data_IF_105683849159
#
_entry.id   IF_105683849159
#
_cell.length_a   1.000
_cell.length_b   1.000
_cell.length_c   1.000
_cell.angle_alpha   90.00
_cell.angle_beta   90.00
_cell.angle_gamma   90.00
#
_symmetry.space_group_name_H-M   'P 1'
#
loop_
_entity.id
_entity.type
_entity.pdbx_description
1 polymer ?
#
# COMPACT_ATOMS: atom_id res chain seq x y z
N UNK A 1 -51.46 -32.31 10.84
CA UNK A 1 -49.93 -31.77 9.72
C UNK A 1 -49.14 -30.86 10.65
N UNK A 2 -48.20 -31.11 11.51
CA UNK A 2 -47.30 -30.07 11.91
C UNK A 2 -46.04 -29.51 11.12
N UNK A 3 -46.34 -28.60 10.52
CA UNK A 3 -44.99 -28.64 9.63
C UNK A 3 -43.70 -27.93 10.89
N UNK A 4 -43.27 -28.56 10.39
CA UNK A 4 -41.64 -28.08 11.30
C UNK A 4 -40.99 -26.67 10.43
N UNK A 5 -40.80 -26.06 11.14
CA UNK A 5 -40.33 -24.87 10.55
C UNK A 5 -38.68 -25.02 9.84
N UNK A 6 -38.66 -24.30 9.06
CA UNK A 6 -37.55 -24.57 7.96
C UNK A 6 -36.46 -23.61 8.82
N UNK A 7 -35.50 -24.42 8.99
CA UNK A 7 -34.43 -23.28 9.46
C UNK A 7 -33.90 -22.06 8.72
N UNK A 8 -34.04 -21.36 9.45
CA UNK A 8 -33.45 -19.47 8.91
C UNK A 8 -31.90 -20.03 8.42
N UNK A 9 -31.33 -19.74 7.69
CA UNK A 9 -30.26 -19.60 7.38
C UNK A 9 -29.37 -18.13 7.35
N UNK A 10 -28.97 -17.93 8.65
CA UNK A 10 -28.38 -16.88 8.43
C UNK A 10 -27.39 -16.37 7.52
N UNK A 11 -27.18 -14.97 6.32
CA UNK A 11 -26.39 -14.78 5.70
C UNK A 11 -25.06 -14.72 6.02
N UNK A 12 -24.38 -15.89 5.23
CA UNK A 12 -22.85 -15.36 5.85
C UNK A 12 -22.67 -13.66 5.52
N UNK A 13 -21.62 -13.28 6.41
CA UNK A 13 -21.48 -12.06 5.96
C UNK A 13 -20.55 -11.94 4.71
N UNK A 14 -21.19 -11.22 3.75
CA UNK A 14 -20.69 -10.99 2.35
C UNK A 14 -18.88 -9.95 3.10
N UNK A 15 -17.84 -10.85 1.80
CA UNK A 15 -16.69 -10.35 2.47
C UNK A 15 -16.92 -9.01 1.79
N UNK A 16 -15.77 -8.07 2.41
CA UNK A 16 -15.68 -6.61 2.38
C UNK A 16 -15.19 -6.43 0.82
N UNK A 17 -15.51 -5.19 0.40
CA UNK A 17 -15.21 -4.79 -0.81
C UNK A 17 -13.76 -4.00 -0.72
N UNK A 18 -13.24 -3.84 -2.00
CA UNK A 18 -12.14 -4.16 -2.39
C UNK A 18 -11.61 -2.62 -3.01
N UNK A 19 -11.13 -1.32 -2.88
CA UNK A 19 -10.17 -0.51 -4.10
C UNK A 19 -9.06 -0.60 -4.26
N UNK A 20 -8.35 -1.18 -5.27
CA UNK A 20 -6.88 -1.35 -5.51
C UNK A 20 -6.19 -0.09 -6.46
N UNK A 21 -5.03 0.69 -5.94
CA UNK A 21 -4.85 2.00 -6.19
C UNK A 21 -2.85 1.17 -7.22
N UNK A 22 -3.36 1.61 -8.19
CA UNK A 22 -1.84 1.12 -8.84
C UNK A 22 -1.35 2.89 -9.34
N UNK A 23 -0.33 3.34 -8.42
CA UNK A 23 0.51 4.52 -9.18
C UNK A 23 1.26 4.53 -10.68
N UNK A 24 1.24 4.68 -11.33
CA UNK A 24 1.78 4.39 -12.42
C UNK A 24 2.53 5.90 -12.82
N UNK A 25 3.85 5.51 -13.96
CA UNK A 25 4.81 6.38 -14.94
C UNK A 25 5.56 5.89 -15.68
N UNK A 26 5.16 5.95 -17.04
CA UNK A 26 5.82 5.52 -17.75
C UNK A 26 5.52 3.93 -18.06
N UNK A 27 4.39 3.72 -18.08
CA UNK A 27 3.98 2.20 -17.79
C UNK A 27 3.45 1.25 -18.66
N UNK A 28 3.44 2.43 -19.97
CA UNK A 28 2.92 1.70 -21.24
C UNK A 28 3.08 0.01 -21.60
N UNK A 29 4.10 -0.29 -21.08
CA UNK A 29 4.67 -1.73 -21.59
C UNK A 29 4.05 -2.99 -20.29
N UNK A 30 4.13 -2.51 -19.00
CA UNK A 30 4.05 -2.97 -18.10
C UNK A 30 2.80 -3.35 -17.99
N UNK A 31 1.78 -1.97 -17.79
CA UNK A 31 0.47 -2.09 -16.80
C UNK A 31 -0.70 -2.85 -17.13
N UNK A 32 -0.46 -3.39 -18.59
CA UNK A 32 -1.78 -4.32 -18.90
C UNK A 32 -1.56 -5.55 -18.55
N UNK A 33 -0.56 -6.29 -18.07
CA UNK A 33 -0.01 -6.89 -17.93
C UNK A 33 -0.07 -7.46 -16.39
N UNK A 34 0.16 -6.42 -15.62
CA UNK A 34 0.09 -6.04 -14.05
C UNK A 34 -1.55 -6.16 -13.82
N UNK A 35 -2.50 -5.38 -14.74
CA UNK A 35 -3.87 -5.48 -14.23
C UNK A 35 -4.27 -7.19 -14.64
N UNK A 36 -3.49 -7.82 -15.74
CA UNK A 36 -4.40 -8.91 -16.17
C UNK A 36 -4.11 -9.88 -14.85
N UNK A 37 -3.00 -10.04 -14.65
CA UNK A 37 -2.37 -10.28 -12.93
C UNK A 37 -3.66 -10.31 -11.82
N UNK A 38 -3.37 -8.94 -11.80
CA UNK A 38 -4.26 -8.41 -10.15
C UNK A 38 -5.63 -8.64 -10.50
N UNK A 39 -6.29 -8.43 -11.96
CA UNK A 39 -7.59 -9.13 -12.11
C UNK A 39 -8.41 -10.63 -11.97
N UNK A 40 -7.18 -11.51 -11.92
CA UNK A 40 -6.91 -12.59 -11.77
C UNK A 40 -7.08 -13.04 -10.20
N UNK A 41 -6.33 -12.27 -9.60
CA UNK A 41 -6.55 -12.64 -7.92
C UNK A 41 -7.54 -12.34 -7.35
N UNK A 42 -7.76 -10.92 -7.78
CA UNK A 42 -9.08 -10.11 -7.60
C UNK A 42 -10.32 -11.30 -7.87
N UNK A 43 -10.57 -11.82 -9.04
CA UNK A 43 -11.69 -12.42 -9.18
C UNK A 43 -11.89 -13.50 -8.67
N UNK A 44 -10.35 -14.43 -8.03
CA UNK A 44 -10.62 -15.48 -7.04
C UNK A 44 -11.40 -15.24 -5.65
N UNK A 45 -11.26 -13.88 -5.22
CA UNK A 45 -11.56 -13.83 -3.86
C UNK A 45 -13.35 -13.71 -3.81
N UNK A 46 -13.81 -13.61 -4.70
CA UNK A 46 -15.74 -13.10 -4.84
C UNK A 46 -15.56 -11.82 -4.14
N UNK A 47 -15.27 -11.42 -4.17
CA UNK A 47 -15.18 -9.73 -3.38
C UNK A 47 -15.34 -8.85 -4.23
N UNK A 48 -16.63 -7.76 -3.78
CA UNK A 48 -16.51 -6.55 -4.73
C UNK A 48 -15.16 -6.01 -4.70
N UNK A 49 -14.97 -5.60 -6.29
CA UNK A 49 -13.40 -5.12 -6.10
C UNK A 49 -13.46 -3.52 -7.28
N UNK A 50 -12.34 -2.41 -7.56
CA UNK A 50 -12.32 -1.72 -8.51
C UNK A 50 -10.99 -1.73 -8.18
N UNK A 51 -10.39 -1.12 -9.62
CA UNK A 51 -8.40 -1.03 -9.67
C UNK A 51 -8.77 0.65 -10.20
N UNK A 52 -7.77 1.15 -9.61
CA UNK A 52 -7.76 2.67 -10.11
C UNK A 52 -6.41 3.04 -10.29
N UNK A 53 -5.83 3.00 -11.53
CA UNK A 53 -4.45 3.61 -12.02
C UNK A 53 -4.37 4.99 -11.78
N UNK A 54 -3.91 5.39 -11.01
CA UNK A 54 -2.91 6.89 -11.38
C UNK A 54 -2.18 6.96 -11.66
N UNK A 55 -2.32 7.73 -12.98
CA UNK A 55 -1.04 7.46 -14.00
C UNK A 55 -0.76 9.61 -13.71
N UNK A 56 0.71 9.45 -13.26
CA UNK A 56 1.00 10.58 -12.56
C UNK A 56 2.32 11.11 -13.61
N UNK A 57 1.54 12.17 -14.59
CA UNK A 57 2.30 13.13 -15.45
C UNK A 57 2.68 12.28 -16.74
N UNK A 58 2.12 11.09 -16.72
CA UNK A 58 2.77 10.18 -17.77
C UNK A 58 2.81 11.05 -19.21
N UNK A 59 3.36 10.53 -20.03
CA UNK A 59 3.72 11.05 -21.85
C UNK A 59 3.92 9.64 -22.61
N UNK A 60 3.48 9.06 -22.18
CA UNK A 60 3.61 7.88 -23.05
C UNK A 60 1.90 7.01 -23.09
N UNK A 61 1.73 5.86 -23.81
CA UNK A 61 0.53 5.61 -23.70
C UNK A 61 -0.20 4.89 -22.17
N UNK A 62 0.45 5.10 -21.09
CA UNK A 62 0.26 4.43 -19.87
C UNK A 62 -1.39 4.58 -20.13
N UNK A 63 -2.04 5.39 -20.09
CA UNK A 63 -3.31 6.03 -19.58
C UNK A 63 -4.31 5.17 -20.89
N UNK A 64 -4.09 5.46 -21.41
CA UNK A 64 -4.40 4.73 -22.63
C UNK A 64 -5.05 3.16 -22.79
N UNK A 65 -3.79 2.82 -22.78
CA UNK A 65 -3.51 0.91 -22.25
C UNK A 65 -3.98 0.73 -21.17
N UNK A 66 -4.12 1.21 -20.10
CA UNK A 66 -4.47 1.27 -19.10
C UNK A 66 -6.08 1.18 -18.94
N UNK A 67 -7.00 2.04 -19.36
CA UNK A 67 -8.20 2.37 -20.06
C UNK A 67 -9.09 0.85 -20.88
N UNK A 68 -7.97 0.39 -21.95
CA UNK A 68 -8.90 -0.50 -22.71
C UNK A 68 -9.12 -2.34 -21.62
N UNK A 69 -8.03 -2.16 -20.12
CA UNK A 69 -8.44 -3.55 -20.13
C UNK A 69 -9.69 -3.54 -18.68
N UNK A 70 -10.86 -4.22 -19.54
CA UNK A 70 -11.80 -4.27 -18.66
C UNK A 70 -12.26 -3.09 -17.53
N UNK A 71 -13.08 -2.44 -18.43
CA UNK A 71 -13.35 -0.85 -18.14
C UNK A 71 -14.96 -1.23 -16.80
N UNK A 72 -15.81 -1.89 -17.07
CA UNK A 72 -16.16 -2.11 -15.65
C UNK A 72 -15.90 -2.78 -14.38
N UNK A 73 -13.77 -2.63 -14.42
CA UNK A 73 -13.07 -3.05 -13.01
C UNK A 73 -12.18 -2.17 -13.14
N UNK A 74 -11.30 -1.56 -14.07
CA UNK A 74 -10.45 -0.54 -13.89
C UNK A 74 -11.03 0.70 -14.49
N UNK A 75 -10.53 2.00 -13.62
CA UNK A 75 -10.57 3.06 -13.99
C UNK A 75 -8.99 3.96 -13.77
N UNK A 76 -9.46 4.79 -14.24
CA UNK A 76 -7.91 5.29 -15.01
C UNK A 76 -7.76 7.39 -14.43
N UNK A 77 -7.12 7.61 -13.63
CA UNK A 77 -7.23 8.76 -13.18
C UNK A 77 -5.97 9.79 -14.03
N UNK A 78 -5.80 10.43 -14.26
CA UNK A 78 -4.35 10.82 -14.89
C UNK A 78 -4.31 12.35 -15.09
N UNK A 79 -3.45 12.97 -14.10
CA UNK A 79 -2.82 14.34 -14.42
C UNK A 79 -1.47 14.66 -14.81
N UNK A 80 -1.35 15.94 -14.67
CA UNK A 80 0.16 16.49 -15.38
C UNK A 80 0.30 17.63 -14.78
N UNK A 81 1.53 18.07 -14.19
CA UNK A 81 2.75 17.38 -14.78
C UNK A 81 2.96 16.01 -13.66
N UNK A 82 3.92 15.05 -13.52
CA UNK A 82 4.60 14.15 -12.34
C UNK A 82 4.93 14.70 -11.45
N UNK A 83 4.15 14.26 -10.03
CA UNK A 83 4.35 14.54 -8.59
C UNK A 83 4.72 13.68 -7.62
N UNK A 84 5.15 12.86 -8.14
CA UNK A 84 4.99 11.62 -7.77
C UNK A 84 4.37 10.42 -6.95
N UNK A 85 4.61 9.42 -6.70
CA UNK A 85 4.01 8.23 -6.23
C UNK A 85 3.38 8.57 -4.79
N UNK A 86 3.79 9.37 -3.92
CA UNK A 86 3.08 9.96 -2.67
C UNK A 86 1.34 10.63 -3.31
N UNK A 87 1.77 11.53 -4.48
CA UNK A 87 0.81 12.23 -4.45
C UNK A 87 0.01 11.62 -5.22
N UNK A 88 0.15 10.52 -6.51
CA UNK A 88 -0.38 9.21 -6.90
C UNK A 88 -1.70 8.63 -6.13
N UNK A 89 -0.62 8.31 -4.96
CA UNK A 89 -1.41 7.19 -4.00
C UNK A 89 -2.36 8.09 -3.09
N UNK A 90 -2.25 9.46 -2.47
CA UNK A 90 -2.84 10.25 -2.24
C UNK A 90 -4.50 10.53 -2.68
N UNK A 91 -4.52 11.22 -4.29
CA UNK A 91 -5.20 11.21 -4.95
C UNK A 91 -5.94 9.65 -5.26
N UNK A 92 -5.41 9.21 -5.63
CA UNK A 92 -5.99 7.69 -5.34
C UNK A 92 -6.90 7.44 -4.30
N UNK A 93 -6.29 7.49 -2.98
CA UNK A 93 -7.45 7.22 -2.26
C UNK A 93 -8.40 8.17 -1.80
N UNK A 94 -9.14 9.17 -2.30
CA UNK A 94 -10.16 10.27 -2.02
C UNK A 94 -10.45 9.66 -3.13
N UNK A 95 -10.53 8.88 -4.26
CA UNK A 95 -11.08 8.69 -5.31
C UNK A 95 -11.80 7.32 -5.06
N UNK A 96 -11.08 6.20 -4.21
CA UNK A 96 -11.59 5.07 -3.53
C UNK A 96 -12.84 5.37 -2.97
N UNK A 97 -13.75 4.20 -3.19
CA UNK A 97 -15.38 4.21 -2.27
C UNK A 97 -15.20 2.94 -1.26
N UNK A 98 -14.26 1.74 -1.80
CA UNK A 98 -14.68 0.41 -1.09
C UNK A 98 -14.08 0.69 0.68
N UNK A 99 -14.79 -0.32 1.73
CA UNK A 99 -14.01 -0.24 2.79
C UNK A 99 -12.62 -0.56 3.12
N UNK A 100 -11.90 -1.54 2.10
CA UNK A 100 -10.68 -1.94 1.95
C UNK A 100 -9.93 -1.12 0.72
N UNK A 101 -8.85 -0.47 0.88
CA UNK A 101 -7.67 0.28 0.11
C UNK A 101 -6.26 -0.87 -0.21
N UNK A 102 -6.23 -1.25 -1.55
CA UNK A 102 -5.09 -1.80 -1.63
C UNK A 102 -3.94 -0.94 -2.11
N UNK A 103 -2.53 -0.43 -1.69
CA UNK A 103 -1.49 0.12 -3.10
C UNK A 103 -1.01 -1.06 -3.30
N UNK A 104 -0.80 -1.03 -4.92
CA UNK A 104 0.36 -2.00 -5.35
C UNK A 104 1.23 -1.02 -6.60
N UNK A 105 2.38 -1.23 -6.43
CA UNK A 105 3.03 -0.58 -7.71
C UNK A 105 2.79 -1.31 -8.82
N UNK A 106 2.89 -0.74 -10.29
CA UNK A 106 2.69 -1.40 -11.42
C UNK A 106 3.57 -2.13 -12.16
N UNK A 107 4.36 -2.43 -11.72
CA UNK A 107 5.89 -2.82 -12.47
C UNK A 107 5.73 -4.51 -11.70
N UNK A 108 5.02 -4.80 -11.08
CA UNK A 108 4.74 -6.31 -10.42
C UNK A 108 5.74 -6.86 -9.63
N UNK A 109 6.41 -6.22 -9.32
CA UNK A 109 7.74 -6.47 -8.32
C UNK A 109 7.11 -7.47 -7.18
N UNK A 110 6.19 -6.95 -7.02
CA UNK A 110 5.03 -7.98 -5.82
C UNK A 110 4.17 -8.64 -6.35
N UNK A 111 3.72 -10.48 -6.43
CA UNK A 111 3.01 -10.91 -7.01
C UNK A 111 1.86 -10.51 -6.53
N UNK A 112 0.70 -9.87 -6.40
CA UNK A 112 -0.79 -9.64 -5.76
C UNK A 112 -1.46 -10.93 -5.24
N UNK A 113 -1.13 -12.19 -5.56
CA UNK A 113 -1.14 -13.50 -4.83
C UNK A 113 -1.48 -12.82 -3.26
N UNK A 114 -0.70 -12.30 -2.94
CA UNK A 114 -0.74 -12.30 -1.32
C UNK A 114 -1.90 -11.26 -0.85
N UNK A 115 -2.45 -10.78 -2.01
CA UNK A 115 -3.67 -9.76 -1.21
C UNK A 115 -4.82 -9.89 -0.67
N UNK A 116 -5.38 -11.40 -1.03
CA UNK A 116 -6.24 -11.80 -0.36
C UNK A 116 -5.75 -12.50 1.30
N UNK A 117 -4.72 -12.66 1.57
CA UNK A 117 -4.60 -12.75 2.65
C UNK A 117 -4.41 -12.01 3.35
N UNK A 118 -3.93 -10.54 3.03
CA UNK A 118 -3.74 -9.44 3.79
C UNK A 118 -5.37 -8.54 3.96
N UNK A 119 -6.11 -8.77 2.81
CA UNK A 119 -7.60 -8.75 3.17
C UNK A 119 -8.33 -9.39 4.76
N UNK A 120 -8.20 -10.50 4.57
CA UNK A 120 -8.24 -11.53 5.05
C UNK A 120 -7.95 -11.39 7.22
N UNK A 121 -6.74 -10.55 6.99
CA UNK A 121 -6.21 -10.22 8.15
C UNK A 121 -7.11 -8.69 8.68
N UNK A 122 -7.12 -7.75 7.91
CA UNK A 122 -8.05 -6.76 8.15
C UNK A 122 -9.29 -6.96 8.48
N UNK A 123 -10.47 -8.33 7.42
CA UNK A 123 -11.60 -8.08 7.59
C UNK A 123 -11.82 -9.11 9.29
N UNK A 124 -10.52 -9.79 9.75
CA UNK A 124 -11.08 -10.92 11.04
C UNK A 124 -10.48 -9.55 12.12
N UNK A 125 -10.25 -7.90 12.05
CA UNK A 125 -10.07 -7.48 13.05
C UNK A 125 -8.35 -7.23 13.36
N UNK A 126 -7.38 -7.91 12.90
CA UNK A 126 -6.42 -8.49 13.32
C UNK A 126 -5.31 -7.36 13.47
N UNK A 127 -5.55 -6.42 12.14
CA UNK A 127 -5.03 -5.21 11.77
C UNK A 127 -6.00 -4.52 11.24
N UNK A 128 -5.42 -2.63 11.48
CA UNK A 128 -6.07 -1.74 10.88
C UNK A 128 -5.22 -1.73 9.08
N UNK A 129 -4.26 -2.29 9.13
CA UNK A 129 -3.43 -2.32 7.75
C UNK A 129 -1.90 -3.08 8.04
N UNK A 130 -1.56 -3.51 7.09
CA UNK A 130 -1.32 -4.37 6.66
C UNK A 130 -0.15 -4.04 5.34
N UNK A 131 1.22 -4.38 5.98
CA UNK A 131 2.25 -3.90 4.77
C UNK A 131 3.04 -5.14 4.71
N UNK A 132 3.17 -5.39 3.13
CA UNK A 132 3.66 -6.29 2.75
C UNK A 132 5.39 -6.06 2.81
N UNK A 133 6.24 -7.18 3.56
CA UNK A 133 7.58 -7.22 3.89
C UNK A 133 8.45 -7.95 3.38
N UNK A 134 9.86 -7.49 2.53
CA UNK A 134 10.45 -8.44 1.92
C UNK A 134 11.63 -9.14 2.98
N UNK A 135 11.05 -8.82 4.06
CA UNK A 135 12.10 -9.43 5.55
C UNK A 135 10.96 -10.58 6.45
N UNK A 136 9.53 -10.42 6.22
CA UNK A 136 9.16 -11.49 6.72
C UNK A 136 9.56 -13.14 6.96
N UNK A 137 9.46 -13.87 7.66
CA UNK A 137 10.04 -15.33 7.56
C UNK A 137 9.17 -15.89 6.46
N UNK A 138 8.56 -15.83 6.20
CA UNK A 138 7.53 -16.23 4.98
C UNK A 138 7.88 -15.69 3.62
N UNK A 139 8.02 -14.89 3.62
CA UNK A 139 8.21 -14.38 2.11
C UNK A 139 9.22 -14.86 1.58
N UNK A 140 8.93 -15.39 0.21
CA UNK A 140 9.60 -16.11 -1.01
C UNK A 140 10.57 -15.14 -2.01
N UNK A 141 11.70 -14.78 -1.34
CA UNK A 141 12.88 -13.86 -0.91
C UNK A 141 14.02 -14.69 -1.93
N UNK A 142 14.80 -14.03 -2.93
CA UNK A 142 16.23 -14.63 -3.17
C UNK A 142 17.02 -13.40 -2.65
N UNK A 143 17.55 -13.17 -2.01
CA UNK A 143 18.17 -12.28 -1.11
C UNK A 143 19.76 -12.69 -0.59
N UNK A 144 21.19 -12.16 -1.13
CA UNK A 144 21.83 -12.27 -0.13
C UNK A 144 22.01 -11.99 1.06
N UNK A 145 22.51 -12.57 1.92
CA UNK A 145 22.54 -12.94 3.54
C UNK A 145 22.74 -11.51 4.14
N UNK A 146 23.88 -10.78 3.38
CA UNK A 146 23.60 -9.18 3.70
C UNK A 146 22.38 -8.03 3.80
N UNK A 147 21.85 -8.31 2.34
CA UNK A 147 20.61 -7.33 2.70
C UNK A 147 19.54 -8.05 3.79
N UNK A 148 19.32 -9.11 4.71
CA UNK A 148 19.32 -9.36 5.47
C UNK A 148 19.58 -8.25 6.81
N UNK A 149 21.12 -8.43 6.83
CA UNK A 149 21.91 -7.89 7.90
C UNK A 149 21.15 -5.85 7.94
N UNK A 150 21.57 -5.41 6.10
CA UNK A 150 20.89 -4.31 6.18
C UNK A 150 19.04 -4.23 6.57
N UNK A 151 18.51 -4.73 6.35
CA UNK A 151 17.01 -4.67 6.77
C UNK A 151 16.86 -4.90 8.38
N UNK A 152 17.64 -5.84 9.11
CA UNK A 152 17.83 -5.56 10.30
C UNK A 152 18.03 -4.19 11.18
N UNK A 153 19.51 -3.51 10.45
CA UNK A 153 19.75 -1.98 10.58
C UNK A 153 18.54 -1.10 10.20
N UNK A 154 17.82 -1.04 9.41
CA UNK A 154 16.80 -0.48 8.73
C UNK A 154 15.81 -0.42 9.72
N UNK A 155 15.29 -1.63 10.22
CA UNK A 155 14.21 -2.16 11.01
C UNK A 155 14.66 -0.76 12.35
N UNK A 156 16.00 -1.34 13.12
CA UNK A 156 16.03 -0.36 13.88
C UNK A 156 15.98 0.88 13.92
N UNK A 157 16.50 1.08 12.79
CA UNK A 157 16.29 2.80 12.38
C UNK A 157 15.19 3.69 12.51
N UNK A 158 14.42 2.83 11.62
CA UNK A 158 12.52 3.34 12.36
C UNK A 158 12.38 3.20 13.36
N UNK A 159 12.38 2.35 13.98
CA UNK A 159 12.34 2.07 15.69
C UNK A 159 12.41 3.02 16.10
N UNK A 160 13.97 3.34 16.27
CA UNK A 160 14.66 4.66 17.13
C UNK A 160 14.26 6.08 16.50
N UNK A 161 13.98 6.45 14.94
CA UNK A 161 13.67 7.35 14.91
C UNK A 161 12.46 7.99 14.50
N UNK A 162 11.44 7.19 14.52
CA UNK A 162 10.11 7.35 14.30
C UNK A 162 8.98 6.41 14.69
N UNK A 163 9.67 5.71 15.66
CA UNK A 163 8.96 4.71 16.58
C UNK A 163 8.35 3.64 15.72
N UNK A 164 8.53 3.24 14.53
CA UNK A 164 7.57 2.05 14.17
C UNK A 164 8.83 0.58 14.06
N UNK A 165 8.02 -0.32 14.38
CA UNK A 165 8.31 -1.60 14.92
C UNK A 165 8.37 -2.23 13.52
N UNK A 166 8.29 -1.60 12.19
CA UNK A 166 8.21 -1.98 10.96
C UNK A 166 9.08 -2.56 10.10
N UNK A 167 9.70 -3.46 9.90
CA UNK A 167 11.42 -4.03 9.10
C UNK A 167 11.20 -3.73 7.59
N UNK A 168 10.14 -3.35 6.83
CA UNK A 168 9.92 -2.62 5.54
C UNK A 168 8.91 -2.22 5.26
N UNK A 169 9.07 -0.50 5.40
CA UNK A 169 8.21 0.49 5.31
C UNK A 169 7.73 0.81 3.96
N UNK A 170 8.75 0.95 3.04
CA UNK A 170 8.63 1.30 1.26
C UNK A 170 8.05 0.19 0.58
N UNK A 171 7.93 -0.20 0.95
CA UNK A 171 7.14 -1.71 -0.31
C UNK A 171 6.04 -1.08 -0.74
N UNK A 172 6.12 -1.60 -2.32
CA UNK A 172 4.84 -0.99 -2.82
C UNK A 172 3.64 -1.65 -2.45
N UNK A 173 3.28 -2.79 -1.87
CA UNK A 173 2.12 -3.99 -1.17
C UNK A 173 1.86 -3.30 -0.02
N UNK A 174 0.57 -2.50 0.11
CA UNK A 174 -0.14 -2.28 1.33
C UNK A 174 -1.70 -2.62 1.42
N UNK A 175 -2.23 -3.19 2.31
CA UNK A 175 -4.26 -2.53 2.22
C UNK A 175 -4.14 -2.32 3.59
N UNK A 176 -4.87 -1.81 3.75
CA UNK A 176 -5.41 -0.84 5.22
C UNK A 176 -7.28 -0.76 4.60
N UNK A 177 -7.78 -0.62 5.89
CA UNK A 177 -8.91 0.34 5.97
C UNK A 177 -8.87 1.47 5.32
N UNK A 178 -10.12 2.04 4.49
CA UNK A 178 -10.25 3.06 3.81
C UNK A 178 -10.42 4.48 5.25
N UNK A 179 -11.31 3.96 6.30
CA UNK A 179 -11.49 5.30 7.18
C UNK A 179 -10.35 5.88 8.09
N UNK A 180 -9.59 4.76 8.32
CA UNK A 180 -8.07 5.43 8.81
C UNK A 180 -7.20 6.21 7.82
N UNK A 181 -7.36 5.18 6.64
CA UNK A 181 -6.51 5.52 5.55
C UNK A 181 -6.80 7.06 4.80
N UNK A 182 -7.86 7.54 4.61
CA UNK A 182 -8.57 9.07 3.94
C UNK A 182 -8.10 10.01 5.21
N UNK A 183 -8.62 9.92 6.45
CA UNK A 183 -8.26 11.04 7.46
C UNK A 183 -6.59 11.66 7.27
N UNK A 184 -5.63 10.40 7.04
CA UNK A 184 -4.27 10.10 7.43
C UNK A 184 -4.06 10.94 5.92
N UNK A 185 -3.69 10.52 5.29
CA UNK A 185 -3.22 10.51 3.59
C UNK A 185 -3.73 11.91 3.02
N UNK A 186 -4.66 12.44 3.79
CA UNK A 186 -5.02 13.94 3.23
C UNK A 186 -4.21 14.92 4.18
N UNK A 187 -3.41 14.31 4.80
CA UNK A 187 -2.02 15.34 6.15
C UNK A 187 -1.25 15.02 5.71
N UNK A 188 -0.75 14.29 4.77
CA UNK A 188 0.45 13.79 4.36
C UNK A 188 1.02 15.23 3.51
N UNK A 189 2.62 15.15 3.85
CA UNK A 189 3.06 16.17 3.26
C UNK A 189 3.79 15.85 1.99
N UNK A 190 4.82 14.96 2.37
CA UNK A 190 5.24 14.27 1.48
C UNK A 190 4.63 13.52 -0.13
N UNK A 191 5.13 13.75 -1.66
CA UNK A 191 4.69 13.70 -2.57
C UNK A 191 5.58 12.54 -3.41
N UNK A 192 6.72 12.03 -2.67
CA UNK A 192 7.76 10.93 -3.16
C UNK A 192 7.69 9.86 -2.39
N UNK A 193 8.70 8.39 -2.48
CA UNK A 193 8.50 7.76 -1.79
C UNK A 193 9.03 7.96 0.05
N UNK A 194 8.91 8.86 0.32
CA UNK A 194 9.20 9.45 2.06
C UNK A 194 7.79 9.06 2.70
N UNK A 195 6.59 9.26 1.36
CA UNK A 195 5.08 9.21 1.84
C UNK A 195 4.86 7.92 2.27
N UNK A 196 5.04 6.92 1.92
CA UNK A 196 4.89 5.69 2.84
C UNK A 196 5.33 5.29 3.97
N UNK A 197 6.38 6.54 4.26
CA UNK A 197 7.11 6.24 5.87
C UNK A 197 6.31 7.09 6.79
N UNK A 198 6.00 8.89 6.05
CA UNK A 198 4.66 9.46 7.05
C UNK A 198 3.53 9.17 6.94
N UNK A 199 3.04 8.05 5.76
CA UNK A 199 1.77 7.69 6.20
C UNK A 199 1.89 6.66 7.22
N UNK A 200 2.51 5.60 7.26
CA UNK A 200 2.83 4.63 8.73
C UNK A 200 3.38 5.05 9.93
N UNK A 201 3.86 6.51 10.14
CA UNK A 201 4.14 7.30 11.48
C UNK A 201 2.41 7.68 11.76
N UNK A 202 2.35 8.69 10.81
CA UNK A 202 1.23 9.11 11.51
C UNK A 202 -0.46 8.32 11.61
N UNK A 203 -0.39 6.75 10.69
CA UNK A 203 -1.28 5.85 11.24
C UNK A 203 -0.84 5.53 12.44
N UNK A 204 0.26 5.03 12.73
CA UNK A 204 0.98 4.36 14.25
C UNK A 204 0.58 5.82 15.20
N UNK A 205 0.65 7.09 14.97
CA UNK A 205 0.58 7.88 15.97
C UNK A 205 -1.13 8.09 16.58
N UNK A 206 -1.59 7.63 15.74
CA UNK A 206 -3.25 7.55 15.87
C UNK A 206 -3.82 6.16 16.46
N UNK A 207 -2.95 5.10 16.93
CA UNK A 207 -2.83 3.97 17.72
C UNK A 207 -3.28 2.82 16.23
N UNK A 208 -3.23 2.79 15.08
CA UNK A 208 -3.82 1.96 14.24
C UNK A 208 -2.94 0.92 14.02
N UNK A 209 -3.14 -0.19 14.37
CA UNK A 209 -2.31 -1.92 14.33
C UNK A 209 -2.02 -2.24 12.85
N UNK A 210 -0.58 -1.84 12.62
CA UNK A 210 -0.04 -1.93 11.57
C UNK A 210 0.41 -3.42 11.62
N UNK A 211 0.06 -4.54 11.06
CA UNK A 211 1.40 -5.61 10.96
C UNK A 211 2.20 -5.91 9.75
N UNK A 212 3.24 -6.59 9.56
CA UNK A 212 3.83 -6.84 8.19
C UNK A 212 3.33 -8.17 8.17
N UNK A 213 3.33 -8.68 6.54
CA UNK A 213 2.87 -10.26 6.35
C UNK A 213 3.96 -9.94 5.24
N UNK A 214 3.79 -11.51 4.64
CA UNK A 214 4.84 -12.21 3.65
C UNK A 214 4.67 -11.19 1.92
N UNK A 215 5.44 -11.50 1.75
CA UNK A 215 5.34 -10.93 -0.07
C UNK A 215 6.01 -11.66 -0.83
N UNK A 216 5.91 -12.21 -2.22
CA UNK A 216 6.19 -13.04 -2.70
C UNK A 216 6.78 -12.29 -4.23
N UNK A 217 8.00 -12.54 -4.80
CA UNK A 217 8.49 -11.49 -5.67
C UNK A 217 8.41 -12.55 -6.83
N UNK A 218 7.76 -11.50 -8.01
CA UNK A 218 8.02 -12.29 -9.42
C UNK A 218 9.12 -12.13 -9.91
N UNK A 219 9.67 -13.21 -10.25
CA UNK A 219 11.21 -13.38 -10.84
C UNK A 219 11.62 -13.15 -12.20
N UNK A 220 10.35 -12.85 -12.71
CA UNK A 220 10.86 -12.60 -14.16
C UNK A 220 10.95 -11.30 -14.65
N UNK A 221 10.49 -10.55 -13.03
CA UNK A 221 11.26 -8.89 -13.32
C UNK A 221 12.51 -8.08 -12.69
N UNK A 222 13.26 -8.09 -13.60
CA UNK A 222 14.32 -7.60 -12.90
C UNK A 222 14.66 -6.34 -11.90
N UNK A 223 14.40 -6.25 -11.21
CA UNK A 223 14.44 -5.33 -9.80
C UNK A 223 15.81 -5.25 -9.80
N UNK A 224 16.96 -4.36 -10.14
CA UNK A 224 17.72 -3.99 -9.47
C UNK A 224 17.89 -2.99 -8.84
N UNK A 225 17.47 -3.36 -7.29
CA UNK A 225 17.56 -2.36 -6.31
C UNK A 225 19.10 -2.61 -5.56
N UNK A 226 19.77 -1.36 -6.19
CA UNK A 226 21.05 -0.78 -5.88
C UNK A 226 21.49 0.04 -4.69
N UNK A 227 22.67 0.27 -4.49
CA UNK A 227 23.32 1.20 -3.24
C UNK A 227 22.67 2.16 -3.12
N UNK A 228 21.82 2.79 -4.27
CA UNK A 228 21.18 3.93 -4.65
C UNK A 228 19.82 4.24 -3.25
N UNK A 229 19.24 3.17 -3.59
CA UNK A 229 18.30 3.15 -2.75
C UNK A 229 17.95 2.75 -1.15
N UNK A 230 19.40 2.18 -1.15
CA UNK A 230 19.68 2.80 0.92
C UNK A 230 19.21 4.28 0.88
N UNK A 231 20.72 4.85 -0.04
CA UNK A 231 20.78 6.10 0.76
C UNK A 231 19.48 6.85 0.32
N UNK A 232 18.45 6.94 -0.38
CA UNK A 232 17.46 7.28 -0.70
C UNK A 232 16.22 7.29 0.60
N UNK A 233 16.04 5.62 1.20
CA UNK A 233 15.84 5.33 1.83
C UNK A 233 16.26 5.78 3.12
N UNK A 234 16.88 6.45 3.70
CA UNK A 234 18.07 6.66 5.09
C UNK A 234 17.63 8.37 4.84
N UNK A 235 17.58 9.22 3.89
CA UNK A 235 17.86 10.61 3.64
C UNK A 235 16.01 10.42 3.83
N UNK A 236 15.06 10.03 3.51
CA UNK A 236 13.73 10.01 4.01
C UNK A 236 13.38 9.41 5.38
N UNK A 237 14.50 8.71 5.48
CA UNK A 237 14.09 8.91 7.36
C UNK A 237 14.75 9.68 8.04
N UNK A 238 15.61 10.64 7.60
CA UNK A 238 15.77 11.60 7.88
C UNK A 238 14.58 12.78 7.55
N UNK A 239 14.19 13.37 6.84
CA UNK A 239 13.34 13.78 6.47
C UNK A 239 12.02 13.37 7.17
N UNK A 240 11.29 12.79 7.70
CA UNK A 240 10.07 12.18 8.56
C UNK A 240 10.77 12.33 9.86
N UNK A 241 11.88 12.10 10.19
CA UNK A 241 12.36 12.29 11.90
C UNK A 241 12.10 13.98 11.95
N UNK A 242 12.70 14.50 11.00
CA UNK A 242 12.96 15.53 11.35
C UNK A 242 11.56 16.46 11.23
N UNK A 243 10.76 16.22 10.44
CA UNK A 243 9.05 16.56 10.17
C UNK A 243 8.45 16.33 12.02
N UNK A 244 8.74 15.04 12.13
CA UNK A 244 8.06 14.67 13.32
C UNK A 244 8.19 14.91 14.50
N UNK A 245 9.98 15.71 14.83
CA UNK A 245 10.69 16.11 15.85
C UNK A 245 9.67 17.75 15.94
N UNK A 246 9.88 18.35 14.69
CA UNK A 246 8.62 19.94 14.62
C UNK A 246 7.50 19.90 15.42
N UNK A 247 6.84 18.47 14.88
CA UNK A 247 5.50 18.59 15.02
C UNK A 247 4.94 18.35 16.92
N UNK A 248 6.28 17.38 17.36
CA UNK A 248 6.08 17.50 18.75
C UNK A 248 6.78 18.32 20.06
N UNK A 249 7.64 19.14 18.94
CA UNK A 249 8.03 20.42 19.67
C UNK A 249 6.81 22.04 19.23
N UNK A 250 5.91 21.71 18.36
CA UNK A 250 4.58 22.50 18.48
C UNK A 250 4.04 22.10 19.58
N UNK A 251 3.77 20.94 19.68
CA UNK A 251 2.46 20.64 20.47
C UNK A 251 2.98 21.05 22.30
N UNK A 252 4.73 21.02 22.73
CA UNK A 252 5.40 21.77 23.98
C UNK A 252 5.09 23.16 23.98
N UNK A 253 3.95 24.14 23.31
CA UNK A 253 3.72 25.59 23.55
C UNK A 253 2.53 24.88 24.32
N UNK A 254 2.24 24.60 25.81
CA UNK A 254 0.84 25.28 26.38
C UNK A 254 0.96 26.80 26.56
N UNK A 255 -0.53 26.45 26.00
CA UNK A 255 -1.26 28.21 25.79
C UNK A 255 -0.89 29.25 27.07
N UNK A 256 0.42 30.28 27.16
CA UNK A 256 0.56 30.92 27.82
C UNK A 256 -0.45 32.29 27.80
N UNK A 257 -1.44 32.59 29.01
CA UNK A 257 -1.29 33.59 29.53
C UNK A 257 -2.88 34.16 29.70
#
# INVERSE_FOLDING_TARGET
MTTSPTPSVTPVPEPLAVSVIIPAYQEELGIVEALGRLLEVLDATEREYEILVVSDGSTDGTARVARSVRPSKVDVYEYSPNRGKGYALAVGVERTRYPLVVFIDGDLDLDPVVIPSYLELIAAGQADGVVGSKVHPDSVVDYPWSRRVLSKVFRLLTRLFVGLDLGDTQTGLKAFRRDILSDVVSECDSEGFAFDLELLCRLNDRGARIVEAPVVLDYDFTSTVGVSAGTAALRDLYRVSRWRRRQSGQDRHPEGV
#
